data_IF_232516071662
#
_entry.id   IF_232516071662
#
_cell.length_a   1.000
_cell.length_b   1.000
_cell.length_c   1.000
_cell.angle_alpha   90.00
_cell.angle_beta   90.00
_cell.angle_gamma   90.00
#
_symmetry.space_group_name_H-M   'P 1'
#
loop_
_entity.id
_entity.type
_entity.pdbx_description
1 polymer ?
#
# COMPACT_ATOMS: atom_id res chain seq x y z
N UNK A 1 5.13 20.52 -21.77
CA UNK A 1 3.73 20.21 -22.16
C UNK A 1 3.27 21.15 -20.96
N UNK A 2 1.88 22.12 -20.90
CA UNK A 2 1.37 22.66 -19.87
C UNK A 2 0.18 21.98 -19.57
N UNK A 3 0.02 21.29 -18.41
CA UNK A 3 -0.99 20.36 -17.83
C UNK A 3 -2.01 21.06 -16.97
N UNK A 4 -2.29 22.25 -17.01
CA UNK A 4 -2.90 23.36 -16.29
C UNK A 4 -2.80 24.65 -16.69
N UNK A 5 -3.47 25.45 -15.58
CA UNK A 5 -3.27 26.82 -16.07
C UNK A 5 -2.08 27.36 -15.52
N UNK A 6 -0.80 26.66 -14.43
CA UNK A 6 0.29 26.79 -14.26
C UNK A 6 1.00 25.77 -15.37
N UNK A 7 2.41 26.06 -15.83
CA UNK A 7 3.05 25.31 -16.61
C UNK A 7 4.12 24.98 -15.43
N UNK A 8 3.90 24.09 -14.76
CA UNK A 8 4.42 23.20 -13.40
C UNK A 8 5.42 21.77 -14.05
N UNK A 9 4.93 21.61 -15.28
CA UNK A 9 5.07 19.91 -15.93
C UNK A 9 4.66 18.87 -14.42
N UNK A 10 5.59 18.19 -14.48
CA UNK A 10 5.23 17.11 -13.64
C UNK A 10 5.64 16.73 -12.24
N UNK A 11 5.97 17.60 -11.64
CA UNK A 11 6.78 18.08 -10.73
C UNK A 11 6.15 17.99 -9.48
N UNK A 12 5.10 18.54 -9.67
CA UNK A 12 3.83 18.42 -8.35
C UNK A 12 3.17 17.37 -8.26
N UNK A 13 3.07 16.52 -9.16
CA UNK A 13 2.67 15.47 -9.34
C UNK A 13 3.03 14.52 -8.74
N UNK A 14 4.56 14.00 -9.19
CA UNK A 14 5.46 13.63 -8.58
C UNK A 14 5.47 13.71 -6.99
N UNK A 15 5.84 14.95 -6.28
CA UNK A 15 5.46 15.27 -5.11
C UNK A 15 4.15 14.56 -4.29
N UNK A 16 3.27 14.58 -5.00
CA UNK A 16 1.52 14.28 -4.37
C UNK A 16 1.67 12.86 -4.86
N UNK A 17 2.39 11.51 -5.23
CA UNK A 17 2.56 10.67 -5.37
C UNK A 17 3.40 10.00 -3.91
N UNK A 18 4.63 10.70 -3.70
CA UNK A 18 5.58 10.38 -2.92
C UNK A 18 4.59 11.01 -1.85
N UNK A 19 3.74 12.09 -1.45
CA UNK A 19 3.03 12.08 -0.54
C UNK A 19 1.88 11.16 -0.06
N UNK A 20 1.27 10.63 -0.95
CA UNK A 20 0.17 9.76 -0.85
C UNK A 20 1.32 8.31 -0.48
N UNK A 21 2.17 7.93 -1.37
CA UNK A 21 2.61 6.50 -1.30
C UNK A 21 3.53 6.12 0.31
N UNK A 22 4.45 7.21 0.69
CA UNK A 22 5.29 6.71 1.63
C UNK A 22 4.35 6.50 3.05
N UNK A 23 3.27 7.94 3.43
CA UNK A 23 2.30 7.48 4.52
C UNK A 23 1.70 6.45 4.37
N UNK A 24 0.54 6.32 3.26
CA UNK A 24 0.08 4.92 2.98
C UNK A 24 0.55 3.82 3.56
N UNK A 25 2.22 3.39 2.38
CA UNK A 25 2.84 2.06 2.94
C UNK A 25 2.83 2.19 4.31
N UNK A 26 3.34 2.82 4.99
CA UNK A 26 3.47 2.92 6.26
C UNK A 26 2.64 2.47 7.32
N UNK A 27 1.67 3.22 6.88
CA UNK A 27 0.35 2.68 8.67
C UNK A 27 0.12 1.80 7.94
N UNK A 28 -0.52 1.56 6.76
CA UNK A 28 -1.17 -0.29 6.03
C UNK A 28 -0.12 -1.06 6.52
N UNK A 29 0.89 -1.19 6.03
CA UNK A 29 2.12 -2.07 6.73
C UNK A 29 1.84 -2.17 8.17
N UNK A 30 2.13 -1.45 9.13
CA UNK A 30 2.20 -1.67 10.49
C UNK A 30 0.91 -1.79 10.67
N UNK A 31 -0.18 -1.80 10.63
CA UNK A 31 -1.86 -2.05 10.89
C UNK A 31 -1.50 -3.16 10.47
N UNK A 32 -1.02 -3.89 9.11
CA UNK A 32 -1.14 -5.24 9.02
C UNK A 32 -0.43 -5.96 9.73
N UNK A 33 0.29 -5.86 9.74
CA UNK A 33 1.77 -6.31 11.26
C UNK A 33 1.07 -6.66 11.84
N UNK A 34 0.47 -5.40 13.03
CA UNK A 34 -0.37 -5.60 14.08
C UNK A 34 -1.68 -6.68 14.00
N UNK A 35 -2.65 -6.50 13.03
CA UNK A 35 -3.89 -7.21 12.67
C UNK A 35 -3.12 -8.90 12.36
N UNK A 36 -2.05 -9.00 11.75
CA UNK A 36 -1.45 -10.05 11.30
C UNK A 36 -1.08 -11.31 12.51
N UNK A 37 -0.48 -10.56 13.64
CA UNK A 37 -0.25 -10.72 14.73
C UNK A 37 -1.69 -10.95 15.77
N UNK A 38 -2.55 -10.06 15.74
CA UNK A 38 -3.70 -10.34 16.29
C UNK A 38 -4.09 -12.05 15.70
N UNK A 39 -4.45 -12.12 14.30
CA UNK A 39 -4.74 -13.03 13.80
C UNK A 39 -4.39 -14.41 13.68
N UNK A 40 -2.91 -14.40 13.99
CA UNK A 40 -2.18 -15.48 14.30
C UNK A 40 -1.65 -15.59 15.61
N UNK A 41 -1.66 -14.96 16.32
CA UNK A 41 -1.49 -15.49 17.71
C UNK A 41 -2.88 -15.52 18.63
N UNK A 42 -3.43 -14.69 18.40
CA UNK A 42 -4.69 -14.78 19.41
C UNK A 42 -5.87 -15.42 19.04
N UNK A 43 -5.94 -16.77 19.64
CA UNK A 43 -6.89 -17.64 19.19
C UNK A 43 -8.87 -17.01 20.00
N UNK A 44 -9.05 -15.99 19.67
CA UNK A 44 -10.37 -15.59 19.82
C UNK A 44 -11.44 -16.62 19.00
N UNK A 45 -12.70 -16.50 19.79
CA UNK A 45 -13.86 -16.82 18.85
C UNK A 45 -13.96 -15.99 17.34
N UNK A 46 -13.97 -16.82 16.47
CA UNK A 46 -14.65 -15.49 15.05
C UNK A 46 -12.97 -15.25 14.49
N UNK A 47 -12.10 -14.76 14.52
CA UNK A 47 -10.96 -14.53 14.35
C UNK A 47 -10.51 -14.47 12.79
N UNK A 48 -11.33 -16.22 12.85
CA UNK A 48 -10.47 -16.91 11.57
C UNK A 48 -12.16 -16.37 10.28
N UNK A 49 -13.35 -15.68 11.01
CA UNK A 49 -14.31 -14.92 10.16
C UNK A 49 -14.48 -13.77 9.69
N UNK A 50 -13.55 -13.18 10.84
CA UNK A 50 -13.22 -11.60 10.49
C UNK A 50 -11.50 -12.11 9.67
N UNK A 51 -10.96 -12.87 9.62
CA UNK A 51 -9.89 -12.72 8.23
C UNK A 51 -10.41 -13.09 7.48
N UNK A 52 -11.09 -13.97 7.34
CA UNK A 52 -12.07 -14.31 5.80
C UNK A 52 -12.80 -13.42 5.22
N UNK A 53 -13.64 -12.27 6.50
CA UNK A 53 -14.09 -11.28 5.55
C UNK A 53 -12.53 -10.25 5.50
N UNK A 54 -12.35 -10.09 5.59
CA UNK A 54 -10.60 -9.07 5.26
C UNK A 54 -10.35 -9.62 4.04
N UNK A 55 -10.09 -10.89 3.51
CA UNK A 55 -9.69 -11.28 2.55
C UNK A 55 -10.88 -11.23 1.61
N UNK A 56 -11.84 -11.45 1.68
CA UNK A 56 -13.21 -11.28 1.11
C UNK A 56 -13.18 -9.85 0.35
N UNK A 57 -13.23 -8.60 1.25
CA UNK A 57 -12.94 -7.48 1.05
C UNK A 57 -11.76 -7.05 0.19
N UNK A 58 -10.58 -7.93 0.23
CA UNK A 58 -9.66 -7.59 -0.95
C UNK A 58 -10.00 -7.72 -2.50
N UNK A 59 -11.05 -8.71 -2.98
CA UNK A 59 -11.25 -9.46 -3.91
C UNK A 59 -12.75 -8.97 -4.76
N UNK A 60 -12.67 -7.66 -3.79
CA UNK A 60 -14.38 -6.70 -4.13
C UNK A 60 -13.54 -5.80 -5.30
N UNK A 61 -14.12 -5.75 -6.34
CA UNK A 61 -13.45 -5.03 -7.27
C UNK A 61 -13.97 -3.23 -7.34
N UNK A 62 -12.70 -2.69 -7.43
CA UNK A 62 -12.50 -1.51 -6.95
C UNK A 62 -13.66 -0.26 -7.86
N UNK A 63 -14.48 -0.64 -8.84
CA UNK A 63 -15.66 -0.13 -9.37
C UNK A 63 -16.50 0.13 -8.35
N UNK A 64 -16.80 -0.87 -7.62
CA UNK A 64 -18.02 -1.00 -6.49
C UNK A 64 -17.84 -0.23 -5.79
N UNK A 65 -17.03 -0.17 -4.83
CA UNK A 65 -16.65 1.05 -3.70
C UNK A 65 -16.55 2.23 -4.17
N UNK A 66 -15.50 2.92 -5.19
CA UNK A 66 -15.70 4.02 -5.66
C UNK A 66 -17.35 5.03 -4.97
N UNK A 67 -18.28 4.84 -5.33
CA UNK A 67 -19.39 5.22 -4.99
C UNK A 67 -19.45 5.87 -3.45
N UNK A 68 -19.30 4.60 -2.82
CA UNK A 68 -19.47 4.41 -1.24
C UNK A 68 -18.29 5.45 -0.56
N UNK A 69 -16.98 4.75 -0.91
CA UNK A 69 -16.12 5.38 -0.99
C UNK A 69 -16.03 7.20 -0.88
N UNK A 70 -16.37 7.61 -2.12
CA UNK A 70 -16.56 8.94 -2.39
C UNK A 70 -17.22 9.93 -1.21
N UNK A 71 -18.54 8.64 -0.93
CA UNK A 71 -19.39 9.54 0.00
C UNK A 71 -18.78 9.49 1.62
N UNK A 72 -17.84 8.60 1.92
CA UNK A 72 -17.50 8.10 2.98
C UNK A 72 -16.45 9.80 3.25
N UNK A 73 -15.89 9.89 2.06
CA UNK A 73 -14.77 10.83 2.41
C UNK A 73 -15.01 12.31 2.18
N UNK A 74 -16.57 12.15 1.76
CA UNK A 74 -16.85 13.94 1.99
C UNK A 74 -17.40 13.64 3.33
N UNK A 75 -18.08 12.94 3.77
CA UNK A 75 -18.58 13.09 4.91
C UNK A 75 -17.46 13.09 6.49
N UNK A 76 -16.23 12.81 5.94
CA UNK A 76 -14.85 12.96 6.90
C UNK A 76 -14.74 14.40 6.23
N UNK A 77 -14.98 15.09 5.59
CA UNK A 77 -13.74 16.26 4.73
C UNK A 77 -12.65 16.09 4.54
N UNK A 78 -12.66 14.84 4.09
CA UNK A 78 -11.32 13.86 2.86
C UNK A 78 -11.64 14.07 1.27
N UNK A 79 -12.33 14.52 1.06
CA UNK A 79 -12.61 14.50 -0.54
C UNK A 79 -11.61 15.44 -1.42
N UNK A 80 -11.03 15.02 -2.11
CA UNK A 80 -10.25 15.72 -3.37
C UNK A 80 -8.85 15.98 -2.53
N UNK A 81 -8.30 15.60 -1.49
CA UNK A 81 -7.26 15.76 -0.65
C UNK A 81 -6.26 14.61 -0.75
N UNK A 82 -4.94 14.96 -0.28
CA UNK A 82 -3.95 14.18 -0.72
C UNK A 82 -4.31 12.99 1.04
N UNK A 83 -4.90 13.40 2.44
CA UNK A 83 -4.94 12.63 2.82
C UNK A 83 -6.72 11.36 3.01
N UNK A 84 -7.30 12.08 2.09
CA UNK A 84 -8.16 11.33 2.08
C UNK A 84 -7.57 10.38 0.88
N UNK A 85 -6.76 10.73 -0.68
CA UNK A 85 -5.99 9.25 -0.56
C UNK A 85 -5.48 8.55 -0.15
N UNK A 86 -4.52 8.75 0.78
CA UNK A 86 -3.87 8.25 1.70
C UNK A 86 -4.65 7.28 2.50
N UNK A 87 -6.11 7.46 3.33
CA UNK A 87 -6.89 6.71 3.42
C UNK A 87 -7.46 5.98 2.74
N UNK A 88 -8.41 6.20 1.72
CA UNK A 88 -8.46 5.16 0.98
C UNK A 88 -7.14 3.83 0.53
N UNK A 89 -5.87 4.39 0.10
CA UNK A 89 -4.91 3.41 0.05
C UNK A 89 -4.78 2.46 1.47
N UNK A 90 -4.84 2.89 2.51
CA UNK A 90 -5.04 2.41 3.84
C UNK A 90 -5.69 1.55 3.86
N UNK A 91 -6.64 1.81 3.24
CA UNK A 91 -7.84 0.81 3.80
C UNK A 91 -8.24 -0.08 3.13
N UNK A 92 -7.82 -0.04 1.60
CA UNK A 92 -7.50 -1.10 0.89
C UNK A 92 -5.83 -2.16 0.88
N UNK A 93 -5.30 -1.48 1.39
CA UNK A 93 -4.22 -2.00 1.51
C UNK A 93 -4.22 -3.00 3.22
N UNK A 94 -5.03 -2.47 4.27
CA UNK A 94 -5.14 -3.63 5.19
C UNK A 94 -5.20 -5.13 5.22
N UNK A 95 -5.97 -5.77 4.03
CA UNK A 95 -6.25 -6.74 3.95
C UNK A 95 -5.15 -7.71 3.54
N UNK A 96 -4.45 -7.19 2.23
CA UNK A 96 -3.29 -7.80 1.84
C UNK A 96 -2.27 -7.95 2.70
N UNK A 97 -1.88 -6.63 3.20
CA UNK A 97 -1.16 -6.40 4.31
C UNK A 97 -1.14 -7.57 5.76
N UNK A 98 -2.37 -7.85 5.93
CA UNK A 98 -3.07 -8.26 6.74
C UNK A 98 -2.60 -9.87 6.82
N UNK A 99 -2.72 -10.11 5.28
CA UNK A 99 -2.87 -11.69 5.16
C UNK A 99 -0.97 -12.31 4.97
N UNK A 100 -0.29 -11.08 3.98
CA UNK A 100 0.72 -11.59 4.20
C UNK A 100 1.97 -11.27 5.64
N UNK A 101 1.70 -10.53 6.86
CA UNK A 101 2.00 -10.79 8.02
C UNK A 101 1.33 -12.24 8.46
N UNK A 102 0.00 -12.43 8.60
CA UNK A 102 -0.26 -13.42 8.98
C UNK A 102 0.18 -14.77 8.41
N UNK A 103 0.39 -14.93 7.31
CA UNK A 103 1.09 -16.34 7.18
C UNK A 103 2.68 -16.63 7.27
N UNK A 104 3.40 -15.03 7.58
CA UNK A 104 4.26 -15.43 7.96
C UNK A 104 4.40 -15.69 9.47
N UNK A 105 3.49 -15.28 10.38
CA UNK A 105 3.66 -14.96 11.42
C UNK A 105 3.35 -16.59 12.22
N UNK A 106 2.30 -17.39 11.75
CA UNK A 106 1.80 -18.99 12.03
C UNK A 106 2.83 -19.69 11.50
N UNK A 107 4.10 -19.04 11.07
CA UNK A 107 5.18 -20.08 10.88
C UNK A 107 6.56 -19.61 11.77
N UNK A 108 6.53 -18.67 13.04
CA UNK A 108 7.08 -18.72 14.26
C UNK A 108 7.12 -19.32 15.28
N UNK A 109 8.19 -20.06 15.46
CA UNK A 109 8.07 -20.74 16.65
C UNK A 109 7.29 -20.50 17.58
N UNK A 110 6.01 -21.45 18.62
CA UNK A 110 5.46 -21.21 19.80
C UNK A 110 6.26 -21.28 20.92
N UNK A 111 6.93 -21.92 20.86
CA UNK A 111 8.36 -21.85 21.85
C UNK A 111 8.84 -20.30 22.49
N UNK A 112 8.83 -19.69 21.10
CA UNK A 112 9.38 -18.02 21.66
C UNK A 112 8.33 -17.50 22.21
N UNK A 113 6.96 -17.31 21.99
CA UNK A 113 5.98 -17.03 22.66
C UNK A 113 5.83 -17.34 23.90
N UNK A 114 6.19 -18.38 24.46
CA UNK A 114 5.81 -19.13 25.44
C UNK A 114 6.83 -19.03 26.77
N UNK A 115 7.89 -18.66 26.26
CA UNK A 115 9.03 -18.51 26.73
C UNK A 115 9.19 -16.97 27.05
N UNK A 116 8.40 -16.27 26.06
CA UNK A 116 7.79 -14.80 26.63
C UNK A 116 7.12 -14.76 27.26
N UNK A 117 6.12 -14.99 27.74
CA UNK A 117 4.91 -15.14 28.53
C UNK A 117 5.51 -15.96 29.96
N UNK A 118 6.23 -16.86 29.78
CA UNK A 118 7.36 -16.95 31.11
C UNK A 118 7.75 -16.12 32.01
N UNK A 119 8.60 -14.89 31.28
CA UNK A 119 9.34 -13.83 31.32
C UNK A 119 8.70 -12.81 32.05
N UNK A 120 7.19 -13.05 32.15
CA UNK A 120 5.99 -11.94 32.25
C UNK A 120 5.89 -10.94 31.29
N UNK A 121 5.95 -11.26 29.97
CA UNK A 121 5.91 -10.40 28.47
C UNK A 121 4.93 -10.43 28.38
N UNK A 122 3.76 -8.93 28.17
CA UNK A 122 2.79 -8.83 27.53
C UNK A 122 2.60 -9.10 26.16
N UNK A 123 1.12 -9.04 25.72
CA UNK A 123 0.94 -9.16 24.71
C UNK A 123 1.39 -8.11 23.40
N UNK A 124 1.37 -6.92 23.90
CA UNK A 124 2.41 -5.74 22.74
C UNK A 124 3.88 -5.90 22.72
N UNK A 125 4.47 -6.18 24.36
CA UNK A 125 5.99 -6.36 24.44
C UNK A 125 6.41 -7.81 23.59
N UNK A 126 5.94 -8.63 23.33
CA UNK A 126 5.79 -9.67 21.98
C UNK A 126 5.58 -9.28 21.19
N UNK A 127 4.91 -8.73 20.30
CA UNK A 127 4.55 -8.00 19.42
C UNK A 127 6.06 -7.14 18.91
N UNK A 128 6.47 -6.12 19.71
CA UNK A 128 7.25 -5.39 19.07
C UNK A 128 8.90 -6.04 19.89
N UNK A 129 8.86 -6.78 21.04
CA UNK A 129 10.59 -7.55 20.99
C UNK A 129 10.58 -8.67 19.98
N UNK A 130 9.71 -9.02 19.74
CA UNK A 130 10.03 -10.83 19.19
C UNK A 130 9.21 -10.79 17.64
N UNK A 131 8.41 -10.36 17.36
CA UNK A 131 7.77 -10.54 15.98
C UNK A 131 8.15 -9.76 15.26
N UNK A 132 7.99 -8.57 15.50
CA UNK A 132 8.32 -7.26 14.70
C UNK A 132 9.53 -7.34 14.08
N UNK A 133 10.55 -7.27 14.81
CA UNK A 133 12.21 -7.63 14.22
C UNK A 133 12.48 -8.82 13.65
N UNK A 134 11.48 -9.57 14.29
CA UNK A 134 11.33 -11.19 13.00
C UNK A 134 10.97 -10.93 11.87
N UNK A 135 10.69 -9.90 11.38
CA UNK A 135 9.07 -9.57 10.34
C UNK A 135 9.84 -8.87 9.59
N UNK A 136 11.51 -8.48 8.89
CA UNK A 136 12.28 -7.74 8.61
C UNK A 136 11.98 -7.97 7.11
N UNK A 137 11.81 -9.19 7.05
CA UNK A 137 11.56 -10.33 5.39
C UNK A 137 10.41 -9.95 5.01
N UNK A 138 9.39 -10.31 5.44
CA UNK A 138 7.85 -10.04 5.58
C UNK A 138 7.45 -8.47 4.58
N UNK A 139 8.27 -7.20 5.75
CA UNK A 139 8.13 -5.94 5.53
C UNK A 139 8.65 -5.71 5.16
N UNK A 140 9.67 -5.94 4.08
CA UNK A 140 10.29 -5.82 2.47
C UNK A 140 9.25 -5.89 2.05
N UNK A 141 8.40 -7.27 1.45
CA UNK A 141 7.52 -7.98 0.70
C UNK A 141 6.91 -7.29 0.65
N UNK A 142 5.93 -6.87 1.87
CA UNK A 142 4.86 -5.70 2.01
C UNK A 142 5.23 -4.67 1.69
N UNK A 143 6.29 -3.92 2.05
CA UNK A 143 6.32 -2.67 1.69
C UNK A 143 6.32 -2.35 0.14
N UNK A 144 7.11 -3.30 -0.87
CA UNK A 144 7.45 -3.21 -2.44
C UNK A 144 6.62 -3.28 -3.20
N UNK A 145 5.40 -4.24 -2.37
CA UNK A 145 4.11 -4.87 -2.98
C UNK A 145 3.02 -3.59 -2.57
N UNK A 146 3.01 -3.08 -1.58
CA UNK A 146 2.24 -1.56 -1.11
C UNK A 146 2.26 -0.29 -1.91
N UNK A 147 3.99 -0.33 -1.90
CA UNK A 147 3.92 0.65 -2.28
C UNK A 147 3.98 0.39 -4.48
N UNK A 148 4.12 -0.72 -4.92
CA UNK A 148 3.87 -0.56 -6.60
C UNK A 148 2.42 -0.44 -6.10
N UNK A 149 1.43 -0.75 -5.74
CA UNK A 149 0.18 -0.70 -5.80
C UNK A 149 -0.41 0.43 -5.94
N UNK A 150 -0.33 1.28 -4.57
CA UNK A 150 -0.40 2.67 -4.44
C UNK A 150 0.14 3.87 -5.73
N UNK A 151 2.20 3.21 -5.96
CA UNK A 151 2.33 4.25 -6.91
C UNK A 151 1.92 4.31 -8.46
N UNK A 152 1.32 2.82 -8.61
CA UNK A 152 0.51 2.83 -10.36
C UNK A 152 -1.24 2.91 -10.02
N UNK A 153 -1.19 3.17 -8.85
CA UNK A 153 -2.83 3.53 -8.90
C UNK A 153 -2.78 4.67 -9.79
N UNK A 154 -3.90 4.84 -10.66
CA UNK A 154 -5.20 5.60 -11.16
C UNK A 154 -6.24 6.03 -10.98
N UNK A 155 -7.19 5.01 -10.52
CA UNK A 155 -8.63 4.76 -10.44
C UNK A 155 -9.08 5.55 -9.30
N UNK A 156 -8.07 5.19 -8.70
CA UNK A 156 -8.79 5.97 -6.84
C UNK A 156 -7.97 7.12 -7.14
N UNK A 157 -6.53 8.02 -8.30
CA UNK A 157 -6.12 8.86 -8.03
C UNK A 157 -7.13 10.08 -8.53
N UNK A 158 -7.82 9.52 -10.07
CA UNK A 158 -8.79 10.32 -11.02
C UNK A 158 -10.14 10.52 -10.51
N UNK A 159 -10.39 9.57 -9.07
CA UNK A 159 -11.83 9.70 -8.44
C UNK A 159 -12.27 10.35 -7.50
N UNK A 160 -10.95 10.32 -6.66
CA UNK A 160 -10.59 11.32 -5.39
C UNK A 160 -10.21 12.49 -5.29
N UNK A 161 -8.98 12.51 -6.25
CA UNK A 161 -8.25 14.19 -6.51
C UNK A 161 -9.19 14.75 -6.74
N UNK A 162 -8.38 15.95 -6.82
CA UNK A 162 -9.02 17.58 -7.28
C UNK A 162 -7.74 17.93 -8.16
N UNK A 163 -8.01 19.34 -8.56
CA UNK A 163 -6.61 20.10 -9.23
C UNK A 163 -5.49 20.43 -7.99
N UNK A 164 -4.41 20.09 -8.11
CA UNK A 164 -3.67 20.25 -7.28
C UNK A 164 -2.69 18.82 -6.11
N UNK A 165 -3.94 18.47 -6.28
CA UNK A 165 -3.73 17.11 -5.01
C UNK A 165 -3.86 15.89 -6.16
N UNK A 166 -3.30 15.56 -7.59
CA UNK A 166 -3.97 14.75 -8.73
C UNK A 166 -2.17 13.97 -8.17
N UNK A 167 -2.03 12.56 -7.96
CA UNK A 167 -0.68 11.37 -8.47
C UNK A 167 -0.11 11.81 -10.25
N UNK A 168 1.05 11.49 -10.51
CA UNK A 168 1.68 11.26 -11.24
C UNK A 168 1.09 10.42 -12.26
N UNK A 169 -0.33 9.71 -11.78
CA UNK A 169 -0.33 8.44 -12.78
C UNK A 169 -1.60 9.59 -13.83
N UNK A 170 -2.37 10.35 -12.46
CA UNK A 170 -3.15 11.15 -13.67
C UNK A 170 -3.29 12.20 -14.72
N UNK A 171 -1.98 13.28 -13.58
CA UNK A 171 -1.30 13.80 -14.72
C UNK A 171 -0.51 12.95 -15.64
N UNK A 172 -0.27 11.80 -15.39
CA UNK A 172 0.25 11.17 -17.19
C UNK A 172 -0.45 10.70 -17.90
N UNK A 173 -1.76 10.63 -17.62
CA UNK A 173 -3.37 10.39 -18.46
C UNK A 173 -3.49 11.66 -19.23
N UNK A 174 -3.39 12.54 -18.44
CA UNK A 174 -4.24 14.23 -18.94
C UNK A 174 -3.19 14.12 -20.04
N UNK A 175 -1.25 13.94 -19.57
CA UNK A 175 -0.92 14.08 -20.82
C UNK A 175 -0.68 13.79 -22.08
N UNK A 176 -1.05 12.54 -21.91
CA UNK A 176 -1.03 11.22 -23.23
C UNK A 176 -2.26 11.78 -23.81
N UNK A 177 -3.29 11.96 -23.21
CA UNK A 177 -4.81 12.04 -23.59
C UNK A 177 -5.11 13.74 -24.35
N UNK A 178 -4.15 14.63 -24.10
CA UNK A 178 -4.49 15.70 -24.71
C UNK A 178 -4.56 15.90 -26.30
N UNK A 179 -5.79 16.56 -26.50
CA UNK A 179 -6.19 16.42 -27.90
C UNK A 179 -5.73 18.06 -28.33
N UNK A 180 -5.05 18.94 -27.58
CA UNK A 180 -5.25 20.57 -28.05
C UNK A 180 -3.76 20.42 -28.77
N UNK A 181 -3.38 20.96 -29.76
CA UNK A 181 -1.89 20.85 -30.70
C UNK A 181 -1.86 19.77 -30.75
N UNK A 182 -0.50 20.06 -31.47
CA UNK A 182 0.16 18.53 -32.25
C UNK A 182 0.69 18.36 -31.17
N UNK A 183 0.66 16.71 -31.54
CA UNK A 183 0.94 15.57 -30.02
C UNK A 183 2.24 15.43 -29.87
N UNK A 184 2.91 15.30 -29.19
CA UNK A 184 4.60 15.73 -28.75
C UNK A 184 4.65 14.42 -28.20
N UNK A 185 4.86 13.34 -28.65
CA UNK A 185 5.21 11.83 -28.60
C UNK A 185 6.61 11.98 -27.49
N UNK A 186 7.69 12.66 -27.94
CA UNK A 186 8.77 12.86 -26.79
C UNK A 186 8.14 13.31 -25.26
N UNK A 187 7.73 14.02 -25.42
CA UNK A 187 7.14 14.60 -23.93
C UNK A 187 6.35 13.26 -23.57
N UNK A 188 5.31 12.67 -23.82
CA UNK A 188 4.65 11.58 -23.82
C UNK A 188 5.72 10.80 -22.94
N UNK A 189 6.64 10.12 -23.78
CA UNK A 189 7.49 9.18 -23.34
C UNK A 189 8.86 9.36 -22.03
N UNK A 190 8.87 10.65 -22.30
CA UNK A 190 9.25 11.42 -21.19
C UNK A 190 9.01 11.22 -20.01
N UNK A 191 7.80 11.70 -20.10
CA UNK A 191 6.48 11.65 -19.02
C UNK A 191 6.15 10.28 -18.29
N UNK A 192 5.95 9.09 -19.59
CA UNK A 192 6.23 7.91 -18.88
C UNK A 192 7.35 7.17 -18.25
N UNK A 193 8.30 7.49 -18.43
CA UNK A 193 9.83 7.19 -17.71
C UNK A 193 10.03 7.90 -16.46
N UNK A 194 9.15 8.75 -16.82
CA UNK A 194 9.45 9.95 -15.39
C UNK A 194 8.89 9.27 -14.01
N UNK A 195 7.55 8.59 -14.56
CA UNK A 195 6.38 8.28 -13.66
C UNK A 195 6.90 7.00 -13.45
N UNK A 196 7.41 6.00 -14.23
CA UNK A 196 7.90 4.37 -13.99
C UNK A 196 8.92 4.25 -13.18
N UNK A 197 9.74 5.35 -12.93
CA UNK A 197 11.27 5.52 -12.57
C UNK A 197 11.14 4.90 -10.96
N UNK A 198 10.05 5.54 -10.29
CA UNK A 198 10.21 5.23 -9.17
C UNK A 198 10.33 3.70 -8.60
N UNK A 199 9.13 3.55 -9.49
CA UNK A 199 8.77 1.65 -9.18
C UNK A 199 9.71 0.96 -9.57
N UNK A 200 10.27 0.59 -11.00
CA UNK A 200 11.91 0.37 -11.46
C UNK A 200 12.86 0.06 -10.38
N UNK A 201 12.94 1.65 -9.45
CA UNK A 201 14.61 1.89 -8.74
C UNK A 201 14.14 0.47 -7.16
N UNK A 202 12.96 0.86 -6.76
CA UNK A 202 11.87 -0.13 -6.04
C UNK A 202 12.50 -1.54 -6.41
N UNK A 203 12.45 -2.15 -7.29
CA UNK A 203 12.50 -3.60 -7.68
C UNK A 203 13.71 -3.64 -8.15
N UNK A 204 14.74 -2.25 -8.41
CA UNK A 204 16.14 -2.51 -8.61
C UNK A 204 17.23 -2.98 -7.44
N UNK A 205 16.96 -2.48 -6.65
CA UNK A 205 17.41 -2.48 -4.75
C UNK A 205 17.17 -3.42 -4.28
N UNK A 206 15.44 -3.50 -4.60
CA UNK A 206 14.50 -4.76 -3.39
C UNK A 206 14.29 -6.13 -3.76
N UNK A 207 14.13 -5.77 -4.88
CA UNK A 207 14.06 -7.25 -5.81
C UNK A 207 14.96 -8.57 -5.63
N UNK A 208 15.81 -8.87 -4.76
CA UNK A 208 16.80 -9.49 -4.25
C UNK A 208 15.98 -10.11 -2.79
N UNK A 209 15.71 -8.62 -1.83
CA UNK A 209 14.53 -9.30 -0.74
C UNK A 209 13.99 -10.11 -0.78
N UNK A 210 12.95 -9.07 -1.85
CA UNK A 210 11.36 -9.66 -2.51
C UNK A 210 11.47 -11.65 -2.62
N UNK A 211 12.57 -11.95 -3.59
CA UNK A 211 12.84 -13.30 -3.68
C UNK A 211 13.25 -13.81 -2.43
N UNK A 212 13.95 -13.57 -1.39
CA UNK A 212 14.41 -13.89 -0.39
C UNK A 212 13.23 -14.43 0.50
N UNK A 213 12.41 -13.21 0.55
CA UNK A 213 11.06 -13.24 1.43
C UNK A 213 9.84 -14.21 0.93
N UNK A 214 9.92 -14.52 -0.24
CA UNK A 214 9.03 -15.38 -0.87
C UNK A 214 9.61 -16.66 -0.55
N UNK A 215 10.43 -17.16 -0.66
CA UNK A 215 10.92 -18.80 -0.69
C UNK A 215 11.58 -18.93 0.87
N UNK A 216 11.52 -17.83 1.82
CA UNK A 216 11.89 -18.01 3.23
C UNK A 216 10.29 -18.94 3.75
N UNK A 217 9.21 -18.45 2.69
CA UNK A 217 8.12 -19.25 3.38
C UNK A 217 7.48 -20.68 2.80
N UNK A 218 8.71 -21.06 1.80
CA UNK A 218 8.23 -22.29 0.86
C UNK A 218 9.20 -23.13 0.90
N UNK A 219 10.54 -23.31 1.98
CA UNK A 219 11.37 -23.94 2.30
C UNK A 219 10.54 -24.92 3.79
N UNK A 220 9.80 -25.63 3.42
CA UNK A 220 9.44 -26.81 4.31
C UNK A 220 9.40 -27.98 3.40
N UNK A 221 10.46 -28.19 3.34
CA UNK A 221 11.08 -30.05 2.45
C UNK A 221 11.50 -30.86 3.59
#
# INVERSE_FOLDING_TARGET
ACTGIQCEGLKPYFWNSIFIAIPAVFISTLIGALNGYVVAQWRFKGANMIFALMLFGCFIPFQVVLLPMARVLGLMDLAGSISGLIFVHVIYGIGFTTLFFRNYYVNIPSELVKAAKMDGATFLRIFWSIFLPLSLPIIVVTVIWQFTQIWNDFLFGVSFSEAGTQPITVALNNIVNSTTGVKEYNVDMAAAIIAAMPTLLVYIFAGKYFIRGLTAGSVKG
#
